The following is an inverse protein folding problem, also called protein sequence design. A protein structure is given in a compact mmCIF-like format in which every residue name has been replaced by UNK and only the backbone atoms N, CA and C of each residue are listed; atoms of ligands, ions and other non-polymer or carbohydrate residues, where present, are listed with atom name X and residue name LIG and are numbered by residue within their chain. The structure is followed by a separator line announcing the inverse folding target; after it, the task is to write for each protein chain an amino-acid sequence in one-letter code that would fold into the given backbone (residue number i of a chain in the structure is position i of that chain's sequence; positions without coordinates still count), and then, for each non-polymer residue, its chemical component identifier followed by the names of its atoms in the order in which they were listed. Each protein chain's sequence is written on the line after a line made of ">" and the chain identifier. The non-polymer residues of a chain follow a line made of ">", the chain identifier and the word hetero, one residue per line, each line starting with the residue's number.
data_IF_533723125745
#
_entry.id   IF_533723125745
#
_cell.length_a   1.000
_cell.length_b   1.000
_cell.length_c   1.000
_cell.angle_alpha   90.00
_cell.angle_beta   90.00
_cell.angle_gamma   90.00
#
_symmetry.space_group_name_H-M   'P 1'
#
loop_
_entity.id
_entity.type
_entity.pdbx_description
1 polymer ?
#
# COMPACT_ATOMS: atom_id res chain seq x y z
N UNK A 1 4.81 -7.75 3.88
CA UNK A 1 4.55 -6.18 4.37
C UNK A 1 5.68 -5.41 5.27
N UNK A 2 5.45 -5.81 6.94
CA UNK A 2 6.26 -5.21 7.73
C UNK A 2 7.39 -5.02 7.32
N UNK A 3 8.53 -6.19 6.74
CA UNK A 3 10.31 -6.37 6.62
C UNK A 3 10.12 -5.69 5.81
N UNK A 4 9.65 -5.74 4.62
CA UNK A 4 10.00 -5.11 3.40
C UNK A 4 9.91 -3.55 3.56
N UNK A 5 8.56 -2.88 4.10
CA UNK A 5 8.26 -1.57 4.87
C UNK A 5 9.53 -1.29 5.61
N UNK A 6 9.99 -2.28 6.91
CA UNK A 6 11.32 -1.63 7.69
C UNK A 6 12.52 -1.25 6.84
N UNK A 7 12.92 -2.36 5.57
CA UNK A 7 14.15 -2.24 4.91
C UNK A 7 14.11 -0.67 4.33
N UNK A 8 12.96 -0.73 3.39
CA UNK A 8 12.70 1.09 2.82
C UNK A 8 13.06 2.21 3.00
N UNK A 9 12.28 1.89 4.44
CA UNK A 9 12.25 3.08 5.36
C UNK A 9 14.12 3.47 5.90
N UNK A 10 14.79 2.50 5.83
CA UNK A 10 16.21 2.71 6.03
C UNK A 10 17.06 3.15 4.67
N UNK A 11 16.74 3.42 3.56
CA UNK A 11 17.05 3.76 2.26
C UNK A 11 16.81 5.42 2.18
N UNK A 12 18.09 5.66 1.73
CA UNK A 12 18.02 7.29 0.85
C UNK A 12 17.02 7.43 0.13
N UNK A 13 16.00 8.75 0.28
CA UNK A 13 15.41 9.13 -0.81
C UNK A 13 15.97 9.95 -1.67
N UNK A 14 16.19 9.59 -2.96
CA UNK A 14 16.66 10.68 -3.69
C UNK A 14 16.09 10.24 -5.32
N UNK A 15 16.28 11.32 -6.57
CA UNK A 15 15.97 10.90 -8.02
C UNK A 15 15.91 8.97 -8.70
N UNK A 16 17.08 8.05 -8.29
CA UNK A 16 17.64 7.47 -8.54
C UNK A 16 17.02 6.20 -7.89
N UNK A 17 16.47 6.38 -6.83
CA UNK A 17 16.19 5.31 -5.48
C UNK A 17 14.28 5.33 -5.64
N UNK A 18 13.98 6.80 -5.90
CA UNK A 18 12.31 7.06 -5.17
C UNK A 18 11.35 5.92 -5.55
N UNK A 19 11.62 5.99 -7.21
CA UNK A 19 10.64 4.93 -8.05
C UNK A 19 10.44 3.34 -6.96
N UNK A 20 11.50 2.75 -6.59
CA UNK A 20 11.81 1.58 -6.40
C UNK A 20 11.50 1.69 -5.11
N UNK A 21 11.49 2.51 -4.09
CA UNK A 21 11.27 2.88 -2.55
C UNK A 21 9.38 3.01 -2.28
N UNK A 22 9.40 3.54 -3.83
CA UNK A 22 7.93 3.89 -3.90
C UNK A 22 7.18 2.37 -4.18
N UNK A 23 7.53 2.08 -5.32
CA UNK A 23 7.06 0.64 -5.16
C UNK A 23 6.92 -0.44 -4.34
N UNK A 24 7.97 -0.57 -3.79
CA UNK A 24 7.73 -1.50 -2.58
C UNK A 24 7.12 -0.92 -1.19
N UNK A 25 6.73 0.41 -0.73
CA UNK A 25 5.98 1.34 0.00
C UNK A 25 4.59 0.53 -0.49
N UNK A 26 4.02 1.00 -1.86
CA UNK A 26 2.60 0.30 -2.21
C UNK A 26 2.52 -0.89 -1.95
N UNK A 27 3.49 -2.08 -2.49
CA UNK A 27 3.46 -3.36 -3.02
C UNK A 27 3.39 -3.78 -1.05
N UNK A 28 3.82 -3.11 0.12
CA UNK A 28 3.45 -3.50 1.56
C UNK A 28 2.55 -3.33 1.97
N UNK A 29 1.93 -2.46 1.31
CA UNK A 29 0.52 -2.12 1.81
C UNK A 29 -0.58 -3.18 1.07
N UNK A 30 -0.53 -3.05 -0.28
CA UNK A 30 -1.07 -4.03 -1.08
C UNK A 30 -0.73 -5.79 -0.39
N UNK A 31 -0.22 -5.93 0.10
CA UNK A 31 0.02 -7.32 0.64
C UNK A 31 -0.48 -7.27 2.62
N UNK A 32 -0.30 -6.37 2.74
CA UNK A 32 -1.32 -6.11 4.22
C UNK A 32 -2.81 -6.31 3.83
N UNK A 33 -3.14 -5.81 2.95
CA UNK A 33 -4.30 -5.39 2.49
C UNK A 33 -4.83 -7.34 2.11
N UNK A 34 -4.08 -7.99 1.62
CA UNK A 34 -4.86 -9.30 0.35
C UNK A 34 -4.73 -10.04 2.02
N UNK A 35 -3.95 -9.91 3.04
CA UNK A 35 -3.61 -10.59 4.16
C UNK A 35 -5.10 -10.93 4.86
N UNK A 36 -5.85 -9.61 4.72
CA UNK A 36 -7.25 -9.37 5.35
C UNK A 36 -8.19 -10.05 4.07
N UNK A 37 -7.86 -10.26 2.64
CA UNK A 37 -8.61 -10.94 1.81
C UNK A 37 -8.68 -12.14 2.01
N UNK A 38 -7.52 -12.78 2.34
CA UNK A 38 -6.90 -14.42 2.59
C UNK A 38 -7.48 -14.36 3.76
N UNK A 39 -7.65 -14.10 4.68
CA UNK A 39 -8.38 -14.59 6.25
C UNK A 39 -10.23 -14.63 6.08
N UNK A 40 -10.52 -13.79 4.71
CA UNK A 40 -12.27 -13.88 4.64
C UNK A 40 -12.18 -14.70 3.86
N UNK A 41 -10.94 -15.49 3.38
CA UNK A 41 -11.33 -16.68 1.93
C UNK A 41 -11.09 -15.56 0.87
N UNK A 42 -11.16 -14.51 0.89
CA UNK A 42 -11.37 -14.50 -0.75
C UNK A 42 -9.67 -14.10 -1.68
N UNK A 43 -9.80 -14.13 -3.15
CA UNK A 43 -8.14 -14.35 -3.42
C UNK A 43 -8.69 -12.99 -4.47
N UNK A 44 -7.14 -11.97 -4.81
CA UNK A 44 -7.03 -11.00 -4.46
C UNK A 44 -7.01 -10.82 -6.74
N UNK A 45 -8.12 -10.72 -7.26
CA UNK A 45 -8.36 -10.44 -8.93
C UNK A 45 -7.58 -9.12 -9.17
N UNK A 46 -7.76 -8.10 -8.52
CA UNK A 46 -7.13 -7.01 -9.45
C UNK A 46 -6.58 -5.74 -8.04
N UNK A 47 -5.74 -5.35 -8.25
CA UNK A 47 -5.65 -3.78 -6.91
C UNK A 47 -6.76 -3.33 -7.02
N UNK A 48 -7.27 -2.94 -7.99
CA UNK A 48 -8.67 -2.23 -7.64
C UNK A 48 -9.77 -3.36 -6.39
N UNK A 49 -9.98 -4.49 -6.99
CA UNK A 49 -10.59 -5.54 -6.35
C UNK A 49 -9.92 -5.15 -5.05
N UNK A 50 -8.77 -5.02 -4.27
CA UNK A 50 -8.47 -5.25 -2.96
C UNK A 50 -9.02 -3.90 -2.20
N UNK A 51 -8.99 -2.81 -3.04
CA UNK A 51 -9.45 -1.74 -2.07
C UNK A 51 -10.71 -1.91 -1.74
N UNK A 52 -11.70 -2.38 -2.91
CA UNK A 52 -13.37 -2.03 -3.39
C UNK A 52 -13.23 -3.70 -1.96
N UNK A 53 -12.31 -4.61 -1.69
CA UNK A 53 -12.97 -5.47 -0.66
C UNK A 53 -12.55 -4.99 1.01
N UNK A 54 -11.89 -4.02 0.77
CA UNK A 54 -11.38 -3.15 1.92
C UNK A 54 -12.56 -2.21 2.65
N UNK A 55 -13.30 -1.47 1.46
CA UNK A 55 -14.19 -0.79 1.14
C UNK A 55 -15.79 -0.65 2.02
N UNK A 56 -15.45 -2.73 1.63
CA UNK A 56 -16.68 -2.94 1.40
C UNK A 56 -17.01 -3.62 3.04
N UNK A 57 -15.70 -4.66 3.30
CA UNK A 57 -15.55 -5.15 4.60
C UNK A 57 -15.05 -4.80 5.82
N UNK A 58 -14.38 -3.43 5.64
CA UNK A 58 -13.69 -3.01 7.20
C UNK A 58 -14.24 -1.71 7.48
N UNK A 59 -14.28 -1.11 7.92
CA UNK A 59 -14.75 0.55 8.46
C UNK A 59 -13.29 1.35 8.38
N UNK A 60 -12.35 1.41 7.42
CA UNK A 60 -11.61 2.44 6.88
C UNK A 60 -12.15 3.55 6.72
N UNK A 61 -11.20 4.79 6.74
CA UNK A 61 -11.64 5.95 6.32
C UNK A 61 -11.46 6.03 5.08
N UNK A 62 -12.57 6.84 4.21
CA UNK A 62 -12.25 7.23 2.71
C UNK A 62 -11.44 7.91 2.44
N UNK A 63 -10.33 8.60 3.23
CA UNK A 63 -9.13 9.43 2.91
C UNK A 63 -8.00 8.53 3.15
N UNK A 64 -8.19 7.23 3.78
CA UNK A 64 -6.75 6.07 3.38
C UNK A 64 -7.31 5.27 2.28
N UNK A 65 -8.55 5.52 2.01
CA UNK A 65 -9.26 4.17 0.80
C UNK A 65 -8.49 5.05 -0.56
N UNK A 66 -8.84 6.35 -0.48
CA UNK A 66 -8.30 7.67 -1.58
C UNK A 66 -7.04 7.87 -1.85
N UNK A 67 -6.55 7.77 -0.96
CA UNK A 67 -4.80 7.32 -0.88
C UNK A 67 -4.09 6.54 -0.90
N UNK A 68 -4.97 5.06 -1.29
CA UNK A 68 -4.76 4.37 -1.12
C UNK A 68 -4.71 3.66 -2.92
N UNK A 69 -5.91 4.37 -3.97
CA UNK A 69 -6.12 4.42 -5.09
C UNK A 69 -5.39 5.09 -5.85
N UNK A 70 -5.04 6.30 -5.53
CA UNK A 70 -4.12 7.45 -5.65
C UNK A 70 -2.79 7.00 -5.73
N UNK A 71 -2.02 6.24 -5.25
CA UNK A 71 -1.07 5.75 -4.95
C UNK A 71 -1.00 4.18 -6.10
N UNK A 72 -2.19 3.34 -6.55
CA UNK A 72 -2.23 2.21 -7.25
C UNK A 72 -2.26 3.00 -8.52
N UNK A 73 -2.83 4.26 -8.92
CA UNK A 73 -3.08 5.12 -9.82
C UNK A 73 -1.79 5.47 -10.45
N UNK A 74 -0.44 5.59 -9.97
CA UNK A 74 0.56 6.33 -9.72
C UNK A 74 1.81 5.23 -10.14
N UNK A 75 1.55 3.96 -9.46
CA UNK A 75 2.01 2.81 -9.59
C UNK A 75 2.09 2.43 -11.01
N UNK A 76 1.09 2.40 -11.86
CA UNK A 76 0.44 1.76 -12.62
C UNK A 76 0.83 3.11 -14.18
N UNK A 77 1.18 3.83 -13.67
CA UNK A 77 1.58 5.26 -14.68
C UNK A 77 3.28 5.39 -14.75
N UNK A 78 3.70 4.80 -13.42
CA UNK A 78 4.47 4.68 -13.13
C UNK A 78 5.98 3.78 -13.89
N UNK A 79 5.27 2.68 -13.98
CA UNK A 79 5.03 1.38 -14.59
C UNK A 79 5.00 1.20 -15.97
N UNK A 80 3.70 1.95 -16.54
CA UNK A 80 3.38 1.85 -18.09
C UNK A 80 3.94 2.95 -18.75
N UNK A 81 3.27 4.18 -18.13
CA UNK A 81 3.97 5.32 -19.18
C UNK A 81 5.40 6.03 -18.53
N UNK A 82 6.46 5.60 -17.63
CA UNK A 82 7.38 6.28 -17.82
C UNK A 82 7.53 7.79 -16.67
N UNK A 83 6.36 7.45 -16.37
CA UNK A 83 6.24 8.88 -15.08
C UNK A 83 7.07 8.53 -14.04
N UNK A 84 7.83 9.87 -13.99
CA UNK A 84 9.23 9.59 -12.55
C UNK A 84 8.32 9.61 -11.24
N UNK A 85 8.93 9.50 -10.60
CA UNK A 85 8.11 9.25 -9.01
C UNK A 85 9.47 10.54 -8.66
N UNK A 86 8.90 11.49 -7.73
CA UNK A 86 9.43 12.13 -7.29
C UNK A 86 9.49 11.74 -5.74
N UNK A 87 10.91 12.25 -5.40
CA UNK A 87 11.18 11.90 -3.80
C UNK A 87 10.25 12.39 -2.72
N UNK A 88 9.26 13.70 -3.16
CA UNK A 88 8.44 14.19 -2.13
C UNK A 88 7.17 13.20 -2.36
N UNK A 89 7.05 12.52 -3.21
CA UNK A 89 6.01 11.59 -3.48
C UNK A 89 6.15 10.62 -3.03
N UNK A 90 7.61 9.80 -2.77
CA UNK A 90 7.94 8.48 -2.33
C UNK A 90 7.64 8.99 -1.07
N UNK A 91 8.33 9.52 -0.39
CA UNK A 91 8.28 10.25 1.03
C UNK A 91 6.87 10.34 1.23
N UNK A 92 5.29 10.76 0.82
CA UNK A 92 4.55 10.67 0.92
C UNK A 92 4.19 8.97 1.23
N UNK A 93 4.48 8.25 0.10
CA UNK A 93 4.40 7.15 0.08
C UNK A 93 4.83 5.78 1.16
N UNK A 94 5.26 6.62 1.68
CA UNK A 94 5.95 5.74 2.90
C UNK A 94 5.92 6.19 4.58
N UNK A 95 5.23 7.56 4.44
CA UNK A 95 4.39 7.89 5.40
C UNK A 95 2.63 7.59 5.59
N UNK A 96 2.37 7.66 4.28
CA UNK A 96 1.17 6.07 4.17
C UNK A 96 1.30 5.15 4.15
N UNK A 97 2.38 4.09 3.88
CA UNK A 97 2.31 3.07 4.12
C UNK A 97 2.66 2.80 5.68
N UNK A 98 3.27 3.32 6.64
CA UNK A 98 3.90 3.66 7.84
C UNK A 98 3.12 3.60 8.95
N UNK A 99 1.82 4.30 7.94
CA UNK A 99 0.66 4.80 9.16
C UNK A 99 -0.52 3.74 9.06
N UNK A 100 -0.84 3.23 7.51
CA UNK A 100 -1.93 3.10 6.93
C UNK A 100 -1.30 0.83 7.43
N UNK A 101 -0.88 0.49 7.55
CA UNK A 101 -0.10 -1.22 7.95
C UNK A 101 -0.32 -1.65 9.17
N UNK A 102 -0.16 -0.79 10.10
CA UNK A 102 -0.75 -0.68 11.59
C UNK A 102 -2.30 -0.99 11.45
N UNK A 103 -2.92 0.00 10.74
CA UNK A 103 -4.20 0.09 11.06
C UNK A 103 -4.81 -1.24 10.63
N UNK A 104 -4.03 -1.76 8.76
CA UNK A 104 -4.53 -2.95 8.61
C UNK A 104 -4.27 -4.31 9.59
N UNK A 105 -3.02 -4.58 10.28
CA UNK A 105 -2.77 -5.44 10.86
C UNK A 105 -3.33 -5.40 12.47
N UNK A 106 -4.33 -4.46 13.15
CA UNK A 106 -4.88 -4.20 14.46
C UNK A 106 -6.55 -4.57 13.92
N UNK A 107 -6.86 -4.84 12.38
CA UNK A 107 -8.01 -5.80 12.04
C UNK A 107 -7.99 -6.24 11.56
N UNK A 108 -6.60 -7.17 11.31
CA UNK A 108 -6.49 -8.58 11.09
C UNK A 108 -6.23 -9.43 12.23
N UNK A 109 -5.49 -9.12 13.52
CA UNK A 109 -5.44 -9.42 14.75
C UNK A 109 -7.37 -9.62 15.04
N UNK A 110 -7.79 -8.39 14.99
CA UNK A 110 -9.62 -8.46 15.64
C UNK A 110 -9.88 -9.98 14.66
N UNK A 111 -9.15 -10.23 13.49
CA UNK A 111 -10.73 -10.72 12.47
C UNK A 111 -9.94 -12.51 12.73
N UNK A 112 -9.29 -12.57 13.41
CA UNK A 112 -7.95 -13.88 13.30
C UNK A 112 -8.46 -14.65 15.02
N UNK A 113 -9.29 -14.03 15.68
CA UNK A 113 -10.07 -14.10 16.80
C UNK A 113 -11.35 -15.19 16.56
#
# INVERSE_FOLDING_TARGET
>A
ALERLAYVKQQRVDKSTAAFIFEDAYESVREASQALMAVKGFKPYSHEAVIAFLKKFYSISEHLLSAFDRFRKLRNKCVYGAEEITPTTCTEALAFATSFIPELNKILEKTSH
#
